data_IF_245414618603
#
_entry.id   IF_245414618603
#
_cell.length_a   1.000
_cell.length_b   1.000
_cell.length_c   1.000
_cell.angle_alpha   90.00
_cell.angle_beta   90.00
_cell.angle_gamma   90.00
#
_symmetry.space_group_name_H-M   'P 1'
#
loop_
_entity.id
_entity.type
_entity.pdbx_description
1 polymer ?
#
# COMPACT_ATOMS: atom_id res chain seq x y z
N UNK A 1 -9.22 -27.45 4.41
CA UNK A 1 -8.47 -27.76 4.56
C UNK A 1 -7.16 -27.13 4.12
N UNK A 2 -5.83 -27.36 5.42
CA UNK A 2 -4.19 -26.52 5.77
C UNK A 2 -3.91 -26.68 4.00
N UNK A 3 -3.74 -25.93 3.40
CA UNK A 3 -3.17 -26.43 2.22
C UNK A 3 -1.62 -26.87 2.24
N UNK A 4 -0.71 -27.91 2.32
CA UNK A 4 0.46 -27.88 2.25
C UNK A 4 1.64 -27.28 1.82
N UNK A 5 2.90 -26.86 2.23
CA UNK A 5 4.32 -25.99 1.93
C UNK A 5 4.56 -26.89 0.86
N UNK A 6 4.41 -25.83 -0.36
CA UNK A 6 4.62 -26.50 -1.88
C UNK A 6 6.42 -27.12 -1.89
N UNK A 7 6.22 -28.30 -1.91
CA UNK A 7 7.41 -29.08 -2.04
C UNK A 7 9.16 -28.32 -2.66
N UNK A 8 9.00 -27.14 -3.11
CA UNK A 8 10.13 -26.35 -3.37
C UNK A 8 10.56 -26.16 -2.15
N UNK A 9 9.92 -25.17 -1.31
CA UNK A 9 9.91 -24.51 -0.10
C UNK A 9 9.97 -25.66 0.87
N UNK A 10 9.13 -26.95 0.92
CA UNK A 10 9.47 -27.78 1.91
C UNK A 10 11.21 -28.37 1.45
N UNK A 11 11.64 -28.36 0.45
CA UNK A 11 13.07 -28.85 0.11
C UNK A 11 13.85 -27.91 0.24
N UNK A 12 13.79 -26.82 0.50
CA UNK A 12 14.55 -25.47 0.51
C UNK A 12 14.68 -26.08 2.16
N UNK A 13 13.63 -25.97 3.12
CA UNK A 13 13.67 -25.49 4.52
C UNK A 13 14.51 -26.95 5.02
N UNK A 14 14.00 -28.05 4.62
CA UNK A 14 14.51 -29.32 4.07
C UNK A 14 16.26 -29.20 4.22
N UNK A 15 16.87 -28.41 3.48
CA UNK A 15 18.39 -28.56 3.09
C UNK A 15 19.05 -27.42 4.28
N UNK A 16 18.25 -26.44 4.77
CA UNK A 16 18.68 -25.58 5.38
C UNK A 16 18.55 -26.46 7.08
N UNK A 17 17.49 -27.45 6.94
CA UNK A 17 17.85 -28.21 8.35
C UNK A 17 19.19 -29.42 8.47
N UNK A 18 19.35 -29.97 7.17
CA UNK A 18 20.49 -30.97 6.87
C UNK A 18 21.41 -30.19 7.35
N UNK A 19 22.01 -28.51 7.10
CA UNK A 19 22.84 -28.22 7.45
C UNK A 19 22.78 -27.94 8.55
N UNK A 20 22.36 -28.01 9.64
CA UNK A 20 22.44 -27.97 11.42
C UNK A 20 21.30 -26.55 11.46
N UNK A 21 20.78 -26.16 10.78
CA UNK A 21 20.05 -24.81 10.78
C UNK A 21 18.71 -25.26 11.86
N UNK A 22 19.44 -25.33 13.29
CA UNK A 22 17.99 -25.16 14.23
C UNK A 22 18.41 -24.76 15.57
N UNK A 23 17.90 -23.75 15.96
CA UNK A 23 17.85 -23.44 17.24
C UNK A 23 16.59 -23.02 17.62
N UNK A 24 15.68 -23.48 18.82
CA UNK A 24 14.30 -22.88 18.63
C UNK A 24 14.57 -21.71 19.45
N UNK A 25 13.87 -20.94 18.49
CA UNK A 25 13.47 -19.18 18.96
C UNK A 25 12.30 -18.66 19.29
N UNK A 26 11.83 -17.94 20.79
CA UNK A 26 10.53 -17.54 21.22
C UNK A 26 10.17 -16.59 20.17
N UNK A 27 9.24 -16.97 19.81
CA UNK A 27 8.48 -16.33 18.66
C UNK A 27 8.21 -15.14 18.85
N UNK A 28 8.59 -13.70 18.82
CA UNK A 28 8.65 -12.43 19.25
C UNK A 28 7.46 -12.23 18.49
N UNK A 29 6.11 -11.64 19.33
CA UNK A 29 4.92 -11.18 18.35
C UNK A 29 5.43 -9.47 18.34
N UNK A 30 5.08 -9.51 16.50
CA UNK A 30 5.09 -7.75 16.24
C UNK A 30 3.64 -6.71 16.41
N UNK A 31 3.73 -6.05 17.47
CA UNK A 31 2.63 -5.75 17.97
C UNK A 31 2.40 -4.68 16.62
N UNK A 32 1.50 -4.15 16.10
CA UNK A 32 1.37 -3.32 15.16
C UNK A 32 1.76 -1.99 15.79
N UNK A 33 2.55 -1.28 15.26
CA UNK A 33 3.62 -0.37 15.28
C UNK A 33 2.39 1.11 14.75
N UNK A 34 1.72 1.63 16.00
CA UNK A 34 1.40 2.74 16.35
C UNK A 34 2.41 3.76 15.23
N UNK A 35 2.18 4.56 14.26
CA UNK A 35 2.97 5.41 14.28
C UNK A 35 2.62 6.68 14.65
N UNK A 36 3.51 7.30 14.43
CA UNK A 36 3.39 8.82 15.49
C UNK A 36 2.80 9.20 14.35
N UNK A 37 1.10 10.42 14.83
CA UNK A 37 0.59 11.00 14.05
C UNK A 37 1.59 12.11 13.91
N UNK A 38 2.75 12.02 13.12
CA UNK A 38 3.34 13.42 12.51
C UNK A 38 3.92 13.45 10.97
N UNK A 39 3.88 14.39 10.48
CA UNK A 39 4.30 14.81 9.13
C UNK A 39 6.03 14.14 9.26
N UNK A 40 6.19 13.36 8.08
CA UNK A 40 7.13 12.89 8.27
C UNK A 40 8.18 13.14 7.05
N UNK A 41 7.79 13.62 6.08
CA UNK A 41 8.22 14.21 4.41
C UNK A 41 8.06 15.35 3.67
N UNK A 42 8.82 15.89 3.58
CA UNK A 42 8.51 17.31 2.50
C UNK A 42 8.38 16.97 1.58
N UNK A 43 7.09 17.46 0.92
CA UNK A 43 7.29 17.72 -0.91
C UNK A 43 6.99 18.95 -1.08
N UNK A 44 7.13 19.07 -2.48
CA UNK A 44 6.93 20.50 -3.39
C UNK A 44 5.63 20.09 -3.55
N UNK A 45 4.59 21.12 -3.27
CA UNK A 45 3.08 21.32 -3.43
C UNK A 45 3.12 22.25 -4.43
N UNK A 46 2.45 22.16 -5.74
CA UNK A 46 2.14 23.52 -6.26
C UNK A 46 0.40 23.45 -6.00
N UNK A 47 -0.44 24.53 -5.41
CA UNK A 47 -1.53 24.66 -5.52
C UNK A 47 -2.13 25.16 -6.54
N UNK A 48 -3.73 24.72 -6.74
CA UNK A 48 -4.29 24.31 -8.09
C UNK A 48 -5.51 24.80 -8.14
N UNK A 49 -6.19 25.08 -6.91
CA UNK A 49 -7.53 25.91 -6.72
C UNK A 49 -7.58 27.04 -6.09
N UNK A 50 -6.49 27.59 -5.29
CA UNK A 50 -6.02 28.97 -4.34
C UNK A 50 -4.84 29.28 -4.15
N UNK A 51 -4.84 30.58 -4.32
CA UNK A 51 -3.13 31.27 -4.14
C UNK A 51 -3.05 30.76 -3.01
N UNK A 52 -3.85 31.05 -1.53
CA UNK A 52 -3.72 30.74 0.07
C UNK A 52 -4.32 29.30 0.26
N UNK A 53 -3.71 28.86 1.55
CA UNK A 53 -3.99 27.58 2.18
C UNK A 53 -5.07 27.54 2.72
N UNK A 54 -5.76 28.65 3.35
CA UNK A 54 -7.00 28.46 4.20
C UNK A 54 -8.29 27.49 3.99
N UNK A 55 -8.61 27.07 4.97
CA UNK A 55 -9.84 26.31 4.94
C UNK A 55 -11.41 26.42 3.98
N UNK A 56 -10.74 26.07 3.05
CA UNK A 56 -12.43 25.81 2.43
C UNK A 56 -13.55 25.13 2.68
N UNK A 57 -14.98 26.48 2.90
CA UNK A 57 -15.90 25.10 3.08
C UNK A 57 -16.83 24.73 1.84
N UNK A 58 -17.18 23.16 2.32
CA UNK A 58 -17.40 22.56 1.58
C UNK A 58 -18.90 23.05 0.81
N UNK A 59 -18.89 23.12 -0.18
CA UNK A 59 -20.84 23.29 -1.03
C UNK A 59 -21.83 22.48 0.14
N UNK A 60 -22.71 22.74 0.08
CA UNK A 60 -23.56 21.72 0.77
C UNK A 60 -24.26 21.12 -0.29
N UNK A 61 -24.32 21.72 -2.04
CA UNK A 61 -24.11 21.08 -2.82
C UNK A 61 -26.16 21.42 -3.27
N UNK A 62 -26.56 22.31 -3.97
CA UNK A 62 -27.93 22.46 -4.57
C UNK A 62 -28.29 22.38 -5.69
N UNK A 63 -27.33 21.52 -6.77
CA UNK A 63 -26.58 21.37 -7.91
C UNK A 63 -26.31 20.44 -8.24
N UNK A 64 -25.66 19.40 -7.96
CA UNK A 64 -24.64 18.01 -8.31
C UNK A 64 -25.23 16.67 -8.54
N UNK A 65 -25.12 16.07 -9.21
CA UNK A 65 -25.18 14.62 -8.62
C UNK A 65 -24.61 14.27 -7.39
N UNK A 66 -25.48 13.70 -6.70
CA UNK A 66 -24.93 13.21 -5.61
C UNK A 66 -23.77 12.12 -6.10
N UNK A 67 -22.64 12.19 -5.60
CA UNK A 67 -21.45 11.21 -5.64
C UNK A 67 -21.64 10.25 -4.85
N UNK A 68 -21.33 8.60 -5.16
CA UNK A 68 -21.67 7.45 -4.11
C UNK A 68 -20.96 6.72 -4.36
N UNK A 69 -19.73 6.22 -3.61
CA UNK A 69 -18.83 5.21 -4.01
C UNK A 69 -19.67 3.88 -3.68
N UNK A 70 -19.66 3.00 -4.73
CA UNK A 70 -20.00 1.91 -5.16
C UNK A 70 -19.43 0.79 -5.11
N UNK A 71 -17.98 1.33 -4.31
CA UNK A 71 -16.60 -0.13 -4.72
C UNK A 71 -15.88 0.75 -3.46
N UNK A 72 -15.05 -0.43 -2.90
CA UNK A 72 -13.58 -0.52 -1.50
C UNK A 72 -13.20 -1.24 -1.99
N UNK A 73 -11.65 -1.06 -1.78
CA UNK A 73 -10.48 -1.45 -1.99
C UNK A 73 -9.87 -1.80 -0.84
N UNK A 74 -9.11 -2.82 -0.17
CA UNK A 74 -8.13 -2.41 1.04
C UNK A 74 -7.28 -3.86 0.77
N UNK A 75 -6.27 -3.59 1.33
CA UNK A 75 -5.77 -4.83 1.44
C UNK A 75 -4.68 -5.21 3.11
N UNK A 76 -5.09 -6.27 3.50
CA UNK A 76 -4.14 -6.72 4.97
C UNK A 76 -2.99 -7.47 4.83
N UNK A 77 -2.48 -7.68 6.15
CA UNK A 77 -1.04 -8.19 6.40
C UNK A 77 -0.71 -8.74 7.44
N UNK A 78 -0.15 -10.14 7.91
CA UNK A 78 -0.10 -10.70 9.13
C UNK A 78 1.68 -11.24 8.70
N UNK A 79 2.61 -10.69 9.39
CA UNK A 79 4.00 -10.67 9.14
C UNK A 79 4.36 -11.17 10.78
N UNK A 80 5.10 -12.55 10.60
CA UNK A 80 5.71 -13.32 11.57
C UNK A 80 7.35 -13.50 11.31
N UNK A 81 7.93 -13.07 12.63
CA UNK A 81 9.37 -13.99 12.57
C UNK A 81 9.54 -15.42 12.80
N UNK A 82 10.04 -16.11 12.34
CA UNK A 82 9.70 -17.98 12.45
C UNK A 82 10.72 -18.46 13.51
N UNK A 83 10.16 -19.28 14.24
CA UNK A 83 11.18 -19.63 15.40
C UNK A 83 12.37 -20.45 15.16
N UNK A 84 12.62 -20.17 13.98
CA UNK A 84 13.99 -20.87 13.46
C UNK A 84 15.14 -19.48 12.61
N UNK A 85 16.12 -19.76 13.07
CA UNK A 85 17.17 -19.53 12.76
C UNK A 85 18.34 -20.23 11.69
N UNK A 86 19.14 -19.44 10.68
CA UNK A 86 19.99 -20.03 9.44
C UNK A 86 21.07 -19.23 10.41
N UNK A 87 21.45 -20.05 10.94
CA UNK A 87 23.28 -20.19 11.24
C UNK A 87 24.14 -20.18 10.19
N UNK A 88 24.91 -19.07 10.19
CA UNK A 88 26.23 -19.05 9.21
C UNK A 88 27.99 -18.96 9.91
N UNK A 89 28.36 -19.94 8.88
CA UNK A 89 29.74 -20.35 9.35
C UNK A 89 30.43 -18.84 10.39
N UNK A 90 30.49 -17.65 9.72
CA UNK A 90 30.43 -16.43 10.77
C UNK A 90 30.07 -16.54 11.92
N UNK A 91 29.02 -16.82 12.31
CA UNK A 91 28.62 -17.31 13.59
C UNK A 91 27.28 -16.31 13.64
N UNK A 92 26.83 -15.67 12.70
CA UNK A 92 25.05 -15.07 12.04
C UNK A 92 24.62 -15.62 12.61
N UNK A 93 23.34 -15.88 13.22
CA UNK A 93 21.83 -16.23 13.41
C UNK A 93 20.92 -15.55 12.37
N UNK A 94 20.61 -16.03 11.23
CA UNK A 94 19.55 -15.26 10.41
C UNK A 94 18.21 -15.46 10.56
N UNK A 95 17.72 -14.52 11.12
CA UNK A 95 16.07 -14.78 11.50
C UNK A 95 15.62 -14.86 9.71
N UNK A 96 14.46 -15.58 9.37
CA UNK A 96 13.59 -15.68 8.44
C UNK A 96 12.13 -15.38 8.86
N UNK A 97 11.57 -14.85 7.94
CA UNK A 97 9.85 -14.51 8.75
C UNK A 97 8.87 -14.65 7.35
N UNK A 98 7.67 -14.88 7.68
CA UNK A 98 6.61 -15.34 6.77
C UNK A 98 5.90 -14.68 6.68
N UNK A 99 4.81 -14.10 6.08
CA UNK A 99 3.34 -13.07 6.01
C UNK A 99 2.72 -13.79 5.37
N UNK A 100 1.52 -13.55 5.51
CA UNK A 100 -0.05 -13.59 4.99
C UNK A 100 -0.70 -12.60 4.08
N UNK A 101 -0.64 -11.91 2.93
CA UNK A 101 -0.98 -10.60 2.43
C UNK A 101 -2.44 -11.26 1.73
N UNK A 102 -3.37 -10.23 1.86
CA UNK A 102 -4.71 -10.45 1.29
C UNK A 102 -5.06 -9.16 1.06
N UNK A 103 -5.68 -8.83 -0.47
CA UNK A 103 -6.54 -7.64 -0.86
C UNK A 103 -7.78 -8.41 -1.24
N UNK A 104 -8.96 -7.14 -1.16
CA UNK A 104 -10.25 -7.37 -1.95
C UNK A 104 -10.62 -6.30 -2.15
N UNK A 105 -12.08 -6.17 -3.52
CA UNK A 105 -13.01 -5.42 -3.38
C UNK A 105 -14.62 -5.40 -2.70
N UNK A 106 -14.82 -5.01 -2.10
CA UNK A 106 -16.50 -4.46 -1.75
C UNK A 106 -17.25 -4.09 -2.48
N UNK A 107 -17.98 -4.54 -2.73
CA UNK A 107 -19.49 -3.48 -3.63
C UNK A 107 -20.39 -3.54 -3.28
N UNK A 108 -21.18 -2.15 -3.67
CA UNK A 108 -22.53 -1.83 -2.89
C UNK A 108 -23.41 -1.92 -4.24
N UNK A 109 -24.29 -2.17 -3.81
CA UNK A 109 -25.81 -2.35 -5.12
C UNK A 109 -26.34 -1.73 -4.95
N UNK A 110 -27.39 -1.25 -5.74
CA UNK A 110 -28.42 0.08 -5.58
C UNK A 110 -29.66 0.07 -4.65
N UNK A 111 -29.09 -0.71 -3.85
CA UNK A 111 -30.06 -0.49 -2.66
C UNK A 111 -29.22 0.07 -1.38
N UNK A 112 -28.26 -0.24 -1.40
CA UNK A 112 -27.06 0.42 -0.63
C UNK A 112 -26.49 -0.59 -0.22
N UNK A 113 -26.59 -2.52 0.21
CA UNK A 113 -25.77 -3.41 0.30
C UNK A 113 -24.79 -3.69 0.20
N UNK A 114 -24.26 -4.17 0.84
CA UNK A 114 -22.50 -4.33 0.87
C UNK A 114 -22.31 -5.98 0.31
N UNK A 115 -21.43 -6.13 -0.63
CA UNK A 115 -21.16 -7.64 -0.73
C UNK A 115 -20.13 -7.95 -1.16
N UNK A 116 -19.72 -8.82 -1.71
CA UNK A 116 -17.71 -9.84 -2.16
C UNK A 116 -18.39 -10.14 -2.99
N UNK A 117 -17.58 -9.95 -4.44
CA UNK A 117 -17.55 -11.20 -5.73
C UNK A 117 -16.40 -11.65 -5.18
N UNK A 118 -16.64 -13.26 -4.84
CA UNK A 118 -15.41 -14.41 -4.41
C UNK A 118 -13.69 -13.91 -5.30
N UNK A 119 -14.37 -13.73 -6.59
CA UNK A 119 -13.33 -13.41 -7.51
C UNK A 119 -12.48 -12.21 -7.26
N UNK A 120 -12.77 -11.30 -6.76
CA UNK A 120 -12.14 -10.25 -6.15
C UNK A 120 -11.72 -9.98 -5.00
N UNK A 121 -11.25 -11.40 -4.53
CA UNK A 121 -10.56 -11.39 -3.18
C UNK A 121 -8.95 -12.20 -3.73
N UNK A 122 -8.08 -11.91 -3.31
CA UNK A 122 -6.62 -12.54 -3.10
C UNK A 122 -6.13 -12.60 -2.25
N UNK A 123 -5.15 -13.84 -1.93
CA UNK A 123 -4.40 -13.99 -0.99
C UNK A 123 -3.02 -14.25 -1.32
N UNK A 124 -2.00 -14.28 -0.59
CA UNK A 124 -0.63 -14.71 -0.98
C UNK A 124 -0.18 -15.29 0.05
N UNK A 125 0.45 -16.30 0.58
CA UNK A 125 1.40 -16.72 1.50
C UNK A 125 3.24 -16.52 0.95
N UNK A 126 3.93 -15.64 1.81
CA UNK A 126 5.41 -14.81 1.62
C UNK A 126 5.85 -15.51 2.45
N UNK A 127 7.11 -16.32 2.13
CA UNK A 127 8.79 -16.79 3.02
C UNK A 127 9.53 -15.64 2.66
N UNK A 128 10.56 -14.87 3.60
CA UNK A 128 10.89 -13.72 3.34
C UNK A 128 12.26 -13.69 4.34
N UNK A 129 13.61 -14.11 3.55
CA UNK A 129 14.71 -13.65 3.96
C UNK A 129 16.04 -13.39 3.45
N UNK A 130 17.27 -12.69 3.71
CA UNK A 130 18.20 -12.02 3.20
C UNK A 130 18.86 -13.42 2.18
N UNK A 131 17.86 -13.93 1.49
CA UNK A 131 18.90 -15.35 0.97
C UNK A 131 19.58 -15.03 -0.02
N UNK A 132 20.38 -14.35 -0.79
CA UNK A 132 21.26 -14.01 -1.56
C UNK A 132 22.58 -13.74 -0.47
N UNK A 133 22.50 -13.01 0.46
CA UNK A 133 23.19 -13.02 1.44
C UNK A 133 23.23 -14.29 2.57
N UNK A 134 22.50 -14.69 2.78
CA UNK A 134 22.75 -16.37 3.61
C UNK A 134 23.55 -17.14 2.11
N UNK A 135 23.15 -17.07 1.12
CA UNK A 135 24.20 -17.68 0.08
C UNK A 135 25.61 -17.51 -0.37
N UNK A 136 25.83 -16.13 0.17
CA UNK A 136 27.07 -15.86 -0.38
C UNK A 136 27.86 -15.93 1.00
N UNK A 137 27.31 -15.90 2.22
CA UNK A 137 27.97 -16.20 3.75
C UNK A 137 28.47 -17.78 3.99
N UNK A 138 26.99 -18.58 3.46
CA UNK A 138 27.30 -20.22 3.36
C UNK A 138 28.44 -20.68 2.40
N UNK A 139 28.89 -20.34 1.44
CA UNK A 139 29.13 -20.56 0.04
C UNK A 139 28.08 -21.91 -0.44
N UNK A 140 26.60 -21.30 -0.35
CA UNK A 140 25.79 -22.16 -0.76
C UNK A 140 25.46 -21.77 -2.27
N UNK A 141 24.83 -23.32 -2.80
CA UNK A 141 24.53 -22.83 -4.32
C UNK A 141 22.83 -22.76 -4.37
N UNK A 142 22.20 -21.73 -4.60
CA UNK A 142 20.51 -22.28 -3.94
C UNK A 142 20.50 -22.04 -5.61
N UNK A 143 19.72 -22.97 -6.46
CA UNK A 143 19.27 -22.96 -7.68
C UNK A 143 18.50 -21.94 -7.74
N UNK A 144 18.76 -21.53 -8.80
CA UNK A 144 17.70 -19.98 -9.01
C UNK A 144 16.46 -20.20 -9.35
N UNK A 145 15.67 -21.43 -9.59
CA UNK A 145 14.53 -21.80 -9.90
C UNK A 145 13.67 -22.06 -9.37
N UNK A 146 14.13 -22.72 -7.76
CA UNK A 146 13.34 -22.67 -6.40
C UNK A 146 12.45 -21.42 -5.85
N UNK A 147 13.17 -20.77 -6.24
CA UNK A 147 12.66 -19.44 -5.56
C UNK A 147 12.28 -17.78 -6.65
N UNK A 148 11.20 -17.93 -6.46
CA UNK A 148 10.51 -16.44 -7.25
C UNK A 148 10.59 -15.10 -6.50
N UNK A 149 11.92 -14.49 -7.10
CA UNK A 149 12.45 -13.24 -6.70
C UNK A 149 11.45 -12.47 -6.89
N UNK A 150 11.21 -11.77 -6.32
CA UNK A 150 9.67 -9.98 -5.92
C UNK A 150 10.40 -9.49 -7.28
N UNK A 151 11.16 -9.90 -8.03
CA UNK A 151 11.67 -8.75 -9.24
C UNK A 151 10.69 -9.38 -10.14
N UNK A 152 9.88 -10.61 -10.38
CA UNK A 152 9.62 -11.11 -11.28
C UNK A 152 8.16 -10.55 -11.38
N UNK A 153 7.34 -10.41 -12.65
CA UNK A 153 6.30 -9.46 -13.31
C UNK A 153 4.92 -10.55 -12.62
N UNK A 154 5.27 -11.94 -12.10
CA UNK A 154 4.11 -12.62 -10.88
C UNK A 154 3.95 -11.97 -10.10
N UNK A 155 4.28 -11.40 -9.16
CA UNK A 155 4.00 -10.71 -8.01
C UNK A 155 2.65 -9.59 -8.17
N UNK A 156 2.78 -8.85 -9.76
CA UNK A 156 1.34 -8.14 -9.92
C UNK A 156 0.23 -8.98 -10.97
N UNK A 157 0.92 -10.31 -10.91
CA UNK A 157 -0.31 -11.13 -11.34
C UNK A 157 -1.30 -11.24 -10.53
N UNK A 158 -2.36 -11.67 -10.95
CA UNK A 158 -3.64 -12.19 -10.02
C UNK A 158 -3.21 -13.51 -9.23
N UNK A 159 -3.60 -14.00 -8.58
CA UNK A 159 -2.57 -15.45 -8.06
C UNK A 159 -3.93 -16.49 -8.54
N UNK A 160 -3.44 -17.16 -9.30
CA UNK A 160 -4.10 -18.66 -10.21
C UNK A 160 -4.56 -19.30 -8.72
N UNK A 161 -3.83 -19.60 -8.11
CA UNK A 161 -4.85 -20.61 -7.32
C UNK A 161 -4.63 -19.56 -5.58
N UNK A 162 -5.60 -19.95 -4.60
CA UNK A 162 -6.07 -19.28 -3.34
C UNK A 162 -4.62 -19.33 -2.77
N UNK A 163 -3.99 -18.73 -1.93
CA UNK A 163 -2.34 -18.84 -1.29
C UNK A 163 -1.61 -19.07 -1.84
N UNK A 164 -1.31 -18.70 -3.27
CA UNK A 164 -0.10 -18.78 -3.72
C UNK A 164 1.07 -18.30 -2.64
N UNK A 165 2.30 -19.38 -2.65
CA UNK A 165 3.34 -18.94 -2.10
C UNK A 165 4.65 -18.21 -3.09
N UNK A 166 5.04 -16.98 -2.52
CA UNK A 166 6.42 -16.55 -3.37
C UNK A 166 7.19 -16.62 -2.07
N UNK A 167 8.43 -16.60 -2.57
CA UNK A 167 9.62 -16.56 -1.71
C UNK A 167 10.36 -15.13 -2.04
N UNK A 168 10.84 -14.56 -1.03
CA UNK A 168 11.27 -13.05 -1.48
C UNK A 168 12.64 -13.03 -1.02
N UNK A 169 13.59 -12.59 -1.70
CA UNK A 169 14.80 -12.02 -1.37
C UNK A 169 14.57 -10.49 -1.04
N UNK A 170 15.51 -10.58 1.00
CA UNK A 170 15.08 -9.27 1.02
C UNK A 170 17.04 -8.51 1.30
N UNK A 171 17.68 -9.43 0.99
CA UNK A 171 19.11 -9.05 0.56
C UNK A 171 19.29 -7.42 0.31
N UNK A 172 18.20 -6.88 -0.40
CA UNK A 172 18.07 -5.88 -1.46
C UNK A 172 17.11 -4.75 -0.77
N UNK A 173 17.13 -3.19 -0.99
CA UNK A 173 16.05 -2.75 -0.81
C UNK A 173 15.16 -2.72 -1.80
N UNK A 174 15.82 -3.04 -2.97
CA UNK A 174 14.72 -3.20 -4.36
C UNK A 174 15.84 -3.87 -5.31
N UNK A 175 14.87 -4.14 -6.44
CA UNK A 175 15.92 -4.97 -7.67
C UNK A 175 16.94 -3.97 -8.29
N UNK A 176 16.54 -2.60 -8.36
CA UNK A 176 17.43 -1.80 -9.05
C UNK A 176 19.03 -1.49 -8.16
N UNK A 177 18.69 -1.92 -7.06
CA UNK A 177 19.62 -1.93 -5.77
C UNK A 177 20.58 -2.80 -6.17
N UNK A 178 20.23 -4.05 -6.40
CA UNK A 178 20.35 -5.31 -7.00
C UNK A 178 21.36 -5.46 -7.97
N UNK A 179 21.25 -4.75 -9.21
CA UNK A 179 21.40 -4.33 -10.64
C UNK A 179 22.45 -3.30 -10.59
N UNK A 180 22.32 -2.57 -9.28
CA UNK A 180 23.63 -0.83 -9.23
C UNK A 180 24.56 -2.10 -8.60
N UNK A 181 25.63 -1.39 -9.13
CA UNK A 181 27.14 -1.52 -8.48
C UNK A 181 27.36 -1.16 -7.13
N UNK A 182 26.34 0.04 -6.90
CA UNK A 182 26.27 0.28 -5.55
C UNK A 182 24.98 -0.20 -4.53
N UNK A 183 25.81 -1.53 -3.98
CA UNK A 183 25.47 -2.19 -3.01
C UNK A 183 25.36 -1.98 -1.46
N UNK A 184 25.04 -0.76 -1.44
CA UNK A 184 25.15 0.75 -0.02
C UNK A 184 23.81 -0.21 1.06
N UNK A 185 24.21 -1.04 1.79
CA UNK A 185 23.46 -0.95 2.79
C UNK A 185 23.07 -2.87 2.38
N UNK A 186 23.18 -3.35 1.90
CA UNK A 186 22.87 -5.04 1.46
C UNK A 186 23.13 -5.43 2.71
N UNK A 187 22.30 -6.48 2.68
CA UNK A 187 22.30 -7.67 4.17
C UNK A 187 23.46 -8.50 3.47
N UNK A 188 24.69 -8.02 3.68
CA UNK A 188 25.87 -8.93 3.20
C UNK A 188 26.48 -8.90 4.62
N UNK A 189 27.40 -9.97 4.45
CA UNK A 189 28.50 -10.01 5.21
C UNK A 189 28.08 -9.98 6.95
N UNK A 190 28.51 -8.35 7.50
CA UNK A 190 28.29 -8.07 9.49
C UNK A 190 27.30 -7.78 9.03
N UNK A 191 26.20 -6.76 8.01
CA UNK A 191 25.02 -6.66 7.85
C UNK A 191 23.85 -7.49 8.44
N UNK A 192 24.29 -9.41 8.22
CA UNK A 192 23.77 -10.41 8.59
C UNK A 192 23.39 -10.64 10.45
N UNK A 193 24.23 -9.80 11.02
CA UNK A 193 23.96 -9.63 12.49
C UNK A 193 23.07 -8.67 12.74
N UNK A 194 22.29 -7.91 12.19
CA UNK A 194 21.74 -7.14 12.18
C UNK A 194 20.50 -7.59 12.46
N UNK A 195 19.47 -7.88 13.58
CA UNK A 195 18.67 -8.61 12.98
C UNK A 195 17.25 -7.47 12.85
N UNK A 196 17.07 -6.46 13.87
CA UNK A 196 16.07 -4.93 13.59
C UNK A 196 16.31 -4.74 11.45
N UNK A 197 17.32 -4.66 11.51
CA UNK A 197 17.41 -4.22 10.28
C UNK A 197 17.04 -5.41 8.77
N UNK A 198 17.35 -6.54 9.41
CA UNK A 198 16.48 -7.82 8.44
C UNK A 198 15.04 -7.65 8.33
N UNK A 199 14.41 -7.21 9.96
CA UNK A 199 13.08 -7.22 10.26
C UNK A 199 12.57 -6.42 9.58
N UNK A 200 13.27 -5.08 9.98
CA UNK A 200 12.27 -3.90 9.04
C UNK A 200 12.54 -4.22 7.31
N UNK A 201 12.99 -4.59 6.77
CA UNK A 201 13.03 -5.00 5.67
C UNK A 201 12.07 -5.92 5.41
N UNK A 202 12.10 -7.11 5.39
CA UNK A 202 10.81 -8.12 5.64
C UNK A 202 9.69 -7.21 5.97
N UNK A 203 9.31 -6.42 6.86
CA UNK A 203 8.10 -5.71 6.52
C UNK A 203 8.14 -4.79 5.61
N UNK A 204 8.82 -4.10 5.18
CA UNK A 204 8.91 -3.30 4.15
C UNK A 204 8.81 -4.24 2.99
N UNK A 205 8.90 -5.53 2.69
CA UNK A 205 8.71 -5.62 1.38
C UNK A 205 7.65 -6.69 1.26
N UNK A 206 6.83 -7.09 2.45
CA UNK A 206 5.56 -7.55 2.60
C UNK A 206 4.72 -6.34 2.46
N UNK A 207 5.18 -4.83 2.70
CA UNK A 207 3.82 -4.38 2.89
C UNK A 207 3.95 -3.58 0.93
N UNK A 208 5.09 -4.00 0.83
CA UNK A 208 5.40 -3.50 -1.35
C UNK A 208 4.31 -4.57 -1.79
N UNK A 209 4.52 -6.09 -1.35
CA UNK A 209 3.53 -7.02 -2.20
C UNK A 209 2.09 -7.30 -1.87
N UNK A 210 1.81 -6.53 -0.77
CA UNK A 210 0.13 -6.41 -0.29
C UNK A 210 0.09 -5.31 -1.35
N UNK A 211 0.63 -4.11 -1.41
CA UNK A 211 0.27 -2.87 -2.79
C UNK A 211 0.08 -3.41 -3.89
N UNK A 212 1.15 -4.05 -4.44
CA UNK A 212 1.18 -5.12 -5.50
C UNK A 212 0.13 -5.80 -6.08
N UNK A 213 -0.70 -6.51 -4.88
CA UNK A 213 -1.77 -7.32 -4.63
C UNK A 213 -2.98 -7.06 -4.65
N UNK A 214 -3.09 -5.34 -4.21
CA UNK A 214 -3.84 -4.31 -4.21
C UNK A 214 -4.62 -3.94 -5.65
N UNK A 215 -3.30 -3.47 -6.59
CA UNK A 215 -3.24 -3.28 -7.96
C UNK A 215 -3.58 -4.82 -9.21
N UNK A 216 -3.14 -6.09 -8.49
CA UNK A 216 -3.75 -7.12 -9.11
C UNK A 216 -5.77 -6.94 -9.05
N UNK A 217 -5.91 -7.03 -8.38
CA UNK A 217 -7.12 -7.29 -7.62
C UNK A 217 -8.05 -5.36 -8.62
N UNK A 218 -7.40 -4.04 -7.93
CA UNK A 218 -8.06 -3.31 -9.02
C UNK A 218 -8.21 -3.23 -10.48
N UNK A 219 -7.12 -3.91 -11.37
CA UNK A 219 -6.74 -4.28 -12.09
C UNK A 219 -8.14 -5.19 -13.12
N UNK A 220 -8.13 -6.73 -12.02
CA UNK A 220 -9.44 -7.30 -12.22
C UNK A 220 -10.68 -6.57 -12.00
N UNK A 221 -11.19 -5.70 -10.63
CA UNK A 221 -12.23 -4.96 -10.76
C UNK A 221 -12.08 -4.24 -11.72
N UNK A 222 -11.27 -3.09 -12.08
CA UNK A 222 -11.49 -2.38 -13.84
C UNK A 222 -11.73 -3.15 -15.16
N UNK A 223 -11.45 -4.19 -15.13
CA UNK A 223 -12.35 -4.77 -16.43
C UNK A 223 -13.43 -5.06 -16.35
N UNK A 224 -14.23 -5.44 -15.12
CA UNK A 224 -15.44 -5.69 -14.68
C UNK A 224 -16.42 -4.28 -14.44
N UNK A 225 -15.83 -3.46 -13.72
CA UNK A 225 -16.62 -2.36 -13.83
C UNK A 225 -15.71 -0.95 -13.90
N UNK A 226 -15.57 -0.60 -15.43
CA UNK A 226 -14.44 0.03 -15.31
C UNK A 226 -14.81 1.78 -14.95
N UNK A 227 -16.33 2.43 -14.64
CA UNK A 227 -16.57 3.31 -14.36
C UNK A 227 -16.88 3.61 -13.10
N UNK A 228 -16.77 2.49 -12.15
CA UNK A 228 -17.49 2.47 -10.84
C UNK A 228 -16.70 3.26 -10.21
N UNK A 229 -17.64 4.20 -8.92
CA UNK A 229 -16.20 5.02 -7.99
C UNK A 229 -15.88 4.72 -6.64
N UNK A 230 -14.51 4.19 -6.89
CA UNK A 230 -13.76 3.42 -5.88
C UNK A 230 -13.34 4.07 -4.58
N UNK A 231 -13.44 3.82 -3.34
CA UNK A 231 -12.55 3.99 -2.66
C UNK A 231 -11.21 3.09 -1.79
N UNK A 232 -10.18 3.88 -2.21
CA UNK A 232 -9.11 2.92 -1.86
C UNK A 232 -8.54 2.97 -0.26
N UNK A 233 -7.89 2.36 0.55
CA UNK A 233 -7.58 2.62 1.41
C UNK A 233 -6.11 2.87 1.51
N UNK A 234 -5.64 3.88 1.37
CA UNK A 234 -4.28 4.61 1.26
C UNK A 234 -4.51 5.41 -0.28
N UNK A 235 -3.21 5.75 -0.42
CA UNK A 235 -2.42 6.48 -1.83
C UNK A 235 -2.61 5.66 -2.60
N UNK A 236 -2.85 6.34 -3.83
CA UNK A 236 -2.53 6.10 -5.16
C UNK A 236 -1.81 6.04 -6.02
N UNK A 237 -0.38 6.12 -5.30
CA UNK A 237 0.40 6.46 -6.04
C UNK A 237 1.09 4.85 -6.68
N UNK A 238 1.31 4.67 -8.17
CA UNK A 238 2.26 3.69 -8.77
C UNK A 238 3.87 4.84 -8.21
N UNK A 239 4.39 4.00 -7.46
CA UNK A 239 6.11 4.17 -7.47
C UNK A 239 6.58 3.96 -8.94
N UNK A 240 7.12 5.16 -9.76
CA UNK A 240 7.19 4.91 -10.78
C UNK A 240 8.76 3.72 -11.07
N UNK A 241 9.44 3.14 -10.50
CA UNK A 241 10.22 2.00 -10.71
C UNK A 241 9.43 0.71 -10.63
N UNK A 242 7.96 0.99 -10.40
CA UNK A 242 7.33 -0.07 -11.07
C UNK A 242 6.32 -0.25 -11.99
N UNK A 243 6.13 1.10 -12.54
CA UNK A 243 4.98 1.22 -13.77
C UNK A 243 5.26 0.30 -14.73
N UNK A 244 6.31 0.45 -15.47
CA UNK A 244 7.12 -0.56 -16.87
C UNK A 244 6.50 -1.82 -16.39
N UNK A 245 6.82 -2.59 -15.18
CA UNK A 245 6.44 -3.99 -14.58
C UNK A 245 5.09 -4.25 -14.66
N UNK A 246 4.14 -2.93 -13.71
CA UNK A 246 2.93 -3.40 -13.79
C UNK A 246 2.40 -3.03 -14.93
N UNK A 247 2.69 -2.33 -15.70
CA UNK A 247 2.03 -2.29 -17.44
C UNK A 247 2.27 -3.35 -18.08
N UNK A 248 3.58 -4.28 -18.03
CA UNK A 248 3.07 -5.59 -18.66
C UNK A 248 2.78 -6.67 -18.18
N UNK A 249 2.17 -6.55 -17.10
CA UNK A 249 1.28 -7.55 -16.53
C UNK A 249 -0.14 -7.44 -16.56
N UNK A 250 -0.74 -5.62 -16.09
CA UNK A 250 -1.92 -5.50 -15.99
C UNK A 250 -2.64 -4.80 -17.10
N UNK A 251 -1.41 -3.81 -17.94
CA UNK A 251 -2.29 -4.01 -19.55
C UNK A 251 -2.58 -4.60 -19.93
N UNK A 252 -2.29 -6.02 -20.77
CA UNK A 252 -3.08 -7.14 -21.40
C UNK A 252 -4.34 -7.20 -20.94
N UNK A 253 -4.41 -6.92 -19.45
CA UNK A 253 -5.93 -7.56 -18.22
C UNK A 253 -6.76 -6.58 -19.07
N UNK A 254 -6.28 -5.14 -19.05
CA UNK A 254 -7.25 -4.10 -19.31
C UNK A 254 -7.50 -3.28 -20.90
N UNK A 255 -6.43 -3.90 -21.90
CA UNK A 255 -6.19 -4.25 -23.32
C UNK A 255 -5.27 -2.71 -23.54
N UNK A 256 -4.19 -2.66 -22.65
CA UNK A 256 -3.77 -1.17 -22.64
C UNK A 256 -2.31 -1.50 -22.96
N UNK A 257 -1.47 -1.30 -23.74
CA UNK A 257 -0.03 -1.75 -23.79
C UNK A 257 0.65 -0.50 -23.84
N UNK A 258 0.19 0.92 -22.98
CA UNK A 258 1.06 1.79 -22.82
C UNK A 258 1.11 2.10 -21.11
N UNK A 259 2.14 2.72 -20.82
CA UNK A 259 2.30 2.71 -19.46
C UNK A 259 1.68 4.10 -18.71
N UNK A 260 1.20 4.75 -19.57
CA UNK A 260 0.69 5.84 -19.10
C UNK A 260 -0.93 6.24 -19.64
N UNK A 261 -1.90 5.12 -20.10
CA UNK A 261 -2.70 5.00 -20.37
C UNK A 261 -3.13 4.16 -19.23
N UNK A 262 -2.35 2.99 -18.92
CA UNK A 262 -2.65 1.88 -18.08
C UNK A 262 -3.36 2.46 -16.46
N UNK A 263 -2.17 3.35 -16.06
CA UNK A 263 -2.44 4.31 -14.97
C UNK A 263 -4.03 5.01 -15.00
N UNK A 264 -4.11 5.60 -15.72
CA UNK A 264 -5.05 6.41 -16.07
C UNK A 264 -6.44 5.63 -16.36
N UNK A 265 -6.61 4.43 -16.92
CA UNK A 265 -7.73 3.11 -16.72
C UNK A 265 -7.62 2.78 -15.08
N UNK A 266 -6.88 2.24 -14.05
CA UNK A 266 -6.90 2.05 -13.09
C UNK A 266 -7.02 2.68 -12.47
N UNK A 267 -6.55 4.09 -12.38
CA UNK A 267 -7.00 5.29 -11.27
C UNK A 267 -8.20 5.83 -11.08
N UNK A 268 -8.80 6.06 -12.73
CA UNK A 268 -9.91 7.04 -13.15
C UNK A 268 -11.28 6.17 -11.96
N UNK A 269 -12.28 7.71 -11.11
CA UNK A 269 -12.71 7.57 -10.33
C UNK A 269 -12.57 6.86 -9.24
N UNK A 270 -11.52 6.98 -9.07
CA UNK A 270 -10.77 6.13 -7.69
C UNK A 270 -10.23 7.29 -6.70
N UNK A 271 -10.36 6.82 -5.40
CA UNK A 271 -10.10 7.99 -4.21
C UNK A 271 -9.19 7.34 -3.37
N UNK A 272 -8.04 7.80 -3.22
CA UNK A 272 -7.27 7.21 -2.21
C UNK A 272 -7.56 7.70 -0.68
N UNK A 273 -7.60 7.16 0.75
CA UNK A 273 -8.05 7.62 1.58
C UNK A 273 -6.47 7.31 2.21
N UNK A 274 -6.20 8.59 2.93
CA UNK A 274 -4.93 8.50 3.61
C UNK A 274 -4.88 8.67 4.83
N UNK A 275 -5.03 8.01 6.33
CA UNK A 275 -4.92 8.14 7.19
C UNK A 275 -3.86 8.35 8.13
N UNK A 276 -2.79 8.03 7.79
CA UNK A 276 -1.21 8.36 8.05
C UNK A 276 -0.91 9.51 7.56
N UNK A 277 -0.07 10.76 7.89
CA UNK A 277 0.19 11.90 7.34
C UNK A 277 1.67 11.88 7.34
N UNK A 278 1.85 11.12 6.16
CA UNK A 278 3.70 10.61 6.51
C UNK A 278 4.10 12.10 4.83
N UNK A 279 3.16 12.58 4.41
CA UNK A 279 3.61 14.10 3.77
C UNK A 279 3.24 15.47 4.80
N UNK A 280 4.49 16.12 4.73
CA UNK A 280 4.29 17.18 5.05
C UNK A 280 3.43 17.82 4.74
N UNK A 281 2.50 18.83 4.31
CA UNK A 281 1.63 20.26 3.38
C UNK A 281 2.75 21.17 3.75
N UNK A 282 3.00 22.00 2.64
CA UNK A 282 3.01 23.14 2.72
C UNK A 282 3.09 24.07 3.90
N UNK A 283 1.82 24.03 4.19
CA UNK A 283 1.01 24.53 5.53
C UNK A 283 0.38 23.69 6.53
N UNK A 284 1.35 23.06 7.36
CA UNK A 284 0.42 22.51 8.23
C UNK A 284 -0.23 23.00 9.11
N UNK A 285 0.20 24.31 9.24
CA UNK A 285 -0.92 25.43 10.35
C UNK A 285 -2.07 25.11 10.17
N UNK A 286 -2.30 25.41 8.88
CA UNK A 286 -4.02 26.04 8.45
C UNK A 286 -4.38 24.60 8.51
N UNK A 287 -3.53 23.27 7.55
CA UNK A 287 -3.98 22.17 7.65
C UNK A 287 -4.90 21.39 8.79
N UNK A 288 -4.35 21.64 10.26
CA UNK A 288 -4.71 21.14 11.37
C UNK A 288 -5.65 22.25 11.93
N UNK A 289 -6.23 23.04 11.39
CA UNK A 289 -7.41 24.10 11.50
C UNK A 289 -8.49 23.80 10.89
N UNK A 290 -8.45 23.05 9.34
CA UNK A 290 -9.70 22.11 8.95
C UNK A 290 -10.55 22.23 10.19
N UNK A 291 -11.46 22.45 9.81
CA UNK A 291 -12.77 22.47 10.77
C UNK A 291 -13.86 21.48 10.02
N UNK A 292 -15.23 21.36 11.00
CA UNK A 292 -16.23 20.70 10.26
C UNK A 292 -16.73 21.33 9.37
N UNK A 293 -16.84 20.67 7.97
CA UNK A 293 -17.67 20.66 6.64
C UNK A 293 -16.88 21.69 5.87
N UNK A 294 -15.51 21.52 6.22
CA UNK A 294 -14.01 21.90 5.70
C UNK A 294 -13.52 21.75 5.04
N UNK A 295 -12.67 21.76 3.91
CA UNK A 295 -11.21 21.00 3.35
C UNK A 295 -10.18 22.23 3.26
N UNK A 296 -9.01 21.55 2.75
CA UNK A 296 -7.84 22.17 2.06
C UNK A 296 -8.39 22.90 0.86
N UNK A 297 -7.60 23.26 0.31
CA UNK A 297 -7.25 23.93 -1.19
C UNK A 297 -6.46 22.88 -1.74
N UNK A 298 -7.17 22.58 -3.29
CA UNK A 298 -6.69 21.40 -3.85
C UNK A 298 -5.07 21.48 -4.30
N UNK A 299 -4.25 20.78 -4.36
CA UNK A 299 -2.49 20.66 -4.59
C UNK A 299 -2.07 19.87 -5.29
N UNK A 300 -1.72 19.86 -6.23
CA UNK A 300 -1.08 18.98 -7.26
C UNK A 300 0.29 18.47 -5.91
N UNK A 301 0.63 16.89 -5.90
CA UNK A 301 1.54 16.94 -5.23
C UNK A 301 2.79 16.56 -6.64
N UNK A 302 3.65 17.32 -6.46
CA UNK A 302 4.90 17.40 -7.44
C UNK A 302 5.54 15.80 -6.82
N UNK A 303 5.93 14.93 -8.30
CA UNK A 303 6.56 13.87 -8.48
C UNK A 303 8.03 14.07 -8.48
N UNK A 304 8.42 15.32 -8.51
CA UNK A 304 9.91 15.65 -8.34
C UNK A 304 10.51 15.19 -7.19
N UNK A 305 10.79 14.12 -6.42
CA UNK A 305 12.13 13.99 -5.93
C UNK A 305 12.25 12.35 -6.03
N UNK A 306 12.86 12.29 -6.67
CA UNK A 306 14.02 11.23 -6.21
C UNK A 306 15.11 11.52 -5.32
N UNK A 307 14.88 10.33 -4.40
CA UNK A 307 15.67 10.21 -2.90
C UNK A 307 17.01 10.98 -2.74
N UNK A 308 17.54 11.13 -4.28
CA UNK A 308 18.73 11.54 -3.99
C UNK A 308 19.24 12.79 -4.66
N UNK A 309 18.15 13.75 -5.11
CA UNK A 309 18.70 14.84 -5.58
C UNK A 309 19.06 14.65 -7.49
N UNK A 310 18.63 14.19 -7.98
CA UNK A 310 19.11 13.75 -8.99
C UNK A 310 17.83 14.46 -9.73
N UNK A 311 17.70 15.82 -10.38
CA UNK A 311 16.90 16.33 -11.36
C UNK A 311 16.97 15.58 -12.47
N UNK A 312 15.77 14.39 -12.83
CA UNK A 312 16.07 13.85 -13.83
C UNK A 312 16.14 14.75 -15.17
N UNK A 313 16.39 14.49 -16.39
CA UNK A 313 16.52 15.02 -17.55
C UNK A 313 14.99 14.95 -18.10
N UNK A 314 14.13 16.10 -18.13
CA UNK A 314 12.78 15.75 -18.47
C UNK A 314 12.80 15.09 -19.95
N UNK A 315 12.58 13.86 -19.98
CA UNK A 315 11.97 13.07 -21.18
C UNK A 315 11.46 13.97 -22.06
N UNK A 316 11.63 14.50 -22.99
CA UNK A 316 10.97 14.91 -24.49
C UNK A 316 9.39 14.62 -24.50
N UNK A 317 9.06 13.44 -24.08
CA UNK A 317 7.58 12.70 -23.59
C UNK A 317 6.77 12.81 -22.59
N UNK A 318 7.12 14.03 -22.39
CA UNK A 318 5.95 14.64 -20.70
C UNK A 318 5.81 13.67 -19.85
N UNK A 319 6.98 13.74 -18.85
CA UNK A 319 6.90 13.51 -17.39
C UNK A 319 5.35 13.27 -16.99
N UNK A 320 4.90 12.45 -16.58
CA UNK A 320 3.37 12.11 -15.68
C UNK A 320 3.26 12.65 -14.87
N UNK A 321 4.40 13.40 -14.28
CA UNK A 321 4.58 14.37 -12.79
C UNK A 321 3.35 15.21 -12.72
N UNK A 322 2.71 15.22 -11.49
CA UNK A 322 1.45 15.90 -11.45
C UNK A 322 0.44 14.99 -11.51
N UNK A 323 0.29 14.00 -12.20
CA UNK A 323 -1.38 13.06 -12.50
C UNK A 323 -2.05 13.13 -11.04
N UNK A 324 -1.52 13.25 -9.62
CA UNK A 324 -2.39 13.20 -8.49
C UNK A 324 -2.62 14.57 -8.11
N UNK A 325 -4.06 14.57 -7.54
CA UNK A 325 -4.52 15.99 -6.97
C UNK A 325 -5.18 15.82 -5.62
N UNK A 326 -4.80 16.23 -4.83
CA UNK A 326 -4.74 15.91 -3.34
C UNK A 326 -5.74 16.98 -2.57
N UNK A 327 -5.91 16.80 -1.21
CA UNK A 327 -6.23 17.76 -0.24
C UNK A 327 -6.61 17.12 1.12
N UNK A 328 -6.65 17.79 1.94
CA UNK A 328 -7.14 17.46 3.03
C UNK A 328 -8.47 17.41 3.71
N UNK A 329 -9.44 17.03 4.85
CA UNK A 329 -10.47 17.28 5.20
C UNK A 329 -10.40 16.36 6.47
N UNK A 330 -11.22 16.76 6.95
CA UNK A 330 -12.06 15.98 8.70
C UNK A 330 -12.80 15.24 8.14
N UNK A 331 -12.41 13.75 8.82
CA UNK A 331 -13.61 12.56 8.63
C UNK A 331 -14.43 12.52 9.37
N UNK A 332 -13.87 13.47 11.25
CA UNK A 332 -14.75 13.11 12.38
C UNK A 332 -14.18 14.47 12.84
N UNK A 333 -15.02 15.20 13.07
CA UNK A 333 -14.64 16.36 14.44
C UNK A 333 -14.66 15.98 16.10
N UNK A 334 -13.49 15.78 16.69
CA UNK A 334 -13.99 15.50 18.33
C UNK A 334 -14.49 16.69 19.30
N UNK A 335 -15.70 16.30 19.35
CA UNK A 335 -16.46 17.21 20.53
C UNK A 335 -15.19 17.59 21.83
N UNK A 336 -15.37 19.60 21.75
CA UNK A 336 -14.68 20.12 22.19
C UNK A 336 -13.71 21.29 21.59
N UNK A 337 -12.66 21.73 22.15
CA UNK A 337 -11.83 22.55 21.45
C UNK A 337 -10.70 22.22 20.32
N UNK A 338 -10.70 22.51 19.69
CA UNK A 338 -10.52 21.35 18.26
C UNK A 338 -9.03 21.59 18.12
N UNK A 339 -8.34 22.76 18.67
CA UNK A 339 -7.07 23.01 18.44
C UNK A 339 -6.30 22.41 19.53
N UNK A 340 -7.01 21.50 20.50
CA UNK A 340 -6.13 20.28 20.89
C UNK A 340 -5.88 19.21 20.42
N UNK A 341 -6.22 18.66 19.09
CA UNK A 341 -6.69 17.65 18.81
C UNK A 341 -5.38 17.40 17.28
N UNK A 342 -4.57 18.91 16.94
CA UNK A 342 -3.85 18.20 15.94
C UNK A 342 -4.67 17.68 14.64
N UNK A 343 -3.58 16.37 14.38
CA UNK A 343 -3.85 15.47 13.18
C UNK A 343 -5.49 14.41 13.67
N UNK A 344 -5.69 14.83 14.74
CA UNK A 344 -6.78 13.82 14.41
C UNK A 344 -7.98 13.86 14.10
N UNK A 345 -8.56 13.09 13.12
CA UNK A 345 -9.94 12.81 12.90
C UNK A 345 -9.31 13.53 10.88
N UNK A 346 -8.37 14.11 10.72
CA UNK A 346 -7.56 14.75 9.60
C UNK A 346 -7.27 13.44 8.64
N UNK A 347 -7.82 13.35 7.66
CA UNK A 347 -8.02 12.85 6.13
C UNK A 347 -7.09 13.58 4.99
N UNK A 348 -6.26 12.57 4.33
CA UNK A 348 -5.82 13.26 3.00
C UNK A 348 -6.67 12.41 1.84
N UNK A 349 -7.03 13.65 0.92
CA UNK A 349 -7.68 12.30 0.06
C UNK A 349 -6.72 12.54 -1.28
N UNK A 350 -6.55 11.81 -2.10
CA UNK A 350 -5.71 11.47 -2.99
C UNK A 350 -6.77 11.14 -4.59
N UNK A 351 -6.65 11.63 -5.53
CA UNK A 351 -7.37 11.78 -6.74
C UNK A 351 -6.68 11.75 -8.30
N UNK A 352 -6.85 10.73 -8.86
CA UNK A 352 -5.96 10.81 -10.25
C UNK A 352 -6.87 11.68 -10.82
N UNK A 353 -5.74 12.72 -11.77
CA UNK A 353 -6.80 13.62 -13.04
C UNK A 353 -7.73 13.40 -13.83
N UNK A 354 -7.87 11.88 -13.92
CA UNK A 354 -8.92 11.41 -15.00
C UNK A 354 -9.91 11.35 -14.13
N UNK A 355 -10.05 11.68 -13.15
CA UNK A 355 -11.66 11.43 -12.16
C UNK A 355 -12.23 12.63 -12.49
N UNK A 356 -11.49 13.91 -13.01
CA UNK A 356 -11.85 15.32 -13.15
C UNK A 356 -12.21 15.42 -15.07
N UNK A 357 -11.70 14.51 -15.67
CA UNK A 357 -11.54 14.25 -16.98
C UNK A 357 -10.07 15.48 -17.81
N UNK A 358 -9.16 15.69 -16.58
CA UNK A 358 -8.35 16.40 -16.97
C UNK A 358 -7.18 15.97 -17.57
N UNK A 359 -6.47 16.32 -18.82
CA UNK A 359 -5.70 15.72 -19.77
C UNK A 359 -4.10 15.84 -18.93
N UNK A 360 -3.71 17.11 -18.50
CA UNK A 360 -3.26 17.75 -18.09
C UNK A 360 -2.76 18.53 -16.83
N UNK A 361 -2.80 17.98 -15.55
CA UNK A 361 -2.71 18.54 -14.49
C UNK A 361 -1.65 19.51 -14.00
N UNK A 362 -0.33 19.71 -15.05
CA UNK A 362 0.53 20.37 -14.51
C UNK A 362 0.08 22.17 -15.62
N UNK A 363 -0.61 21.64 -16.17
CA UNK A 363 -0.80 23.28 -16.70
C UNK A 363 -1.83 24.13 -15.73
N UNK A 364 -2.71 22.98 -14.24
CA UNK A 364 -3.58 23.81 -13.47
C UNK A 364 -3.14 25.07 -13.03
N UNK A 365 -4.17 25.98 -13.12
CA UNK A 365 -4.00 27.11 -12.24
C UNK A 365 -5.36 27.70 -11.39
N UNK A 366 -5.53 28.64 -10.53
CA UNK A 366 -6.94 28.35 -9.63
C UNK A 366 -7.67 29.02 -11.24
N UNK A 367 -7.88 29.57 -11.30
CA UNK A 367 -8.93 30.18 -12.83
C UNK A 367 -9.46 29.10 -13.59
N UNK A 368 -8.27 28.08 -14.10
CA UNK A 368 -9.30 27.06 -15.06
C UNK A 368 -8.90 25.57 -13.88
N UNK A 369 -8.82 25.48 -12.86
CA UNK A 369 -9.15 24.69 -11.34
C UNK A 369 -10.91 24.58 -11.53
N UNK A 370 -11.40 26.08 -11.34
CA UNK A 370 -12.51 26.66 -10.48
C UNK A 370 -13.84 25.36 -10.84
N UNK A 371 -13.89 25.07 -12.52
CA UNK A 371 -15.13 24.35 -12.94
C UNK A 371 -14.82 23.04 -12.05
N UNK A 372 -13.65 22.53 -11.58
CA UNK A 372 -13.71 21.14 -10.84
C UNK A 372 -14.37 21.32 -9.28
N UNK A 373 -14.50 22.50 -8.82
CA UNK A 373 -14.58 22.66 -7.14
C UNK A 373 -15.89 21.82 -7.12
N UNK A 374 -17.02 21.80 -7.50
CA UNK A 374 -18.22 21.73 -7.34
C UNK A 374 -18.13 19.49 -7.12
N UNK A 375 -17.29 18.63 -8.24
CA UNK A 375 -16.83 17.43 -7.88
C UNK A 375 -15.99 17.26 -6.77
N UNK A 376 -14.92 18.21 -6.50
CA UNK A 376 -14.10 18.16 -5.08
C UNK A 376 -14.91 18.17 -4.01
N UNK A 377 -15.51 18.98 -3.75
CA UNK A 377 -16.89 19.43 -3.01
C UNK A 377 -17.81 18.15 -2.63
N UNK A 378 -17.97 17.30 -4.00
CA UNK A 378 -18.88 16.33 -4.02
C UNK A 378 -18.17 14.77 -3.49
N UNK A 379 -17.14 15.05 -4.17
CA UNK A 379 -16.13 13.50 -3.55
C UNK A 379 -15.52 13.85 -2.06
N UNK A 380 -15.64 15.11 -1.24
CA UNK A 380 -15.35 15.09 -0.06
C UNK A 380 -16.78 14.59 0.72
N UNK A 381 -17.90 15.46 0.50
CA UNK A 381 -19.08 15.18 1.22
C UNK A 381 -19.24 13.69 1.26
N UNK A 382 -19.29 12.69 -0.02
CA UNK A 382 -19.05 11.14 -0.31
C UNK A 382 -18.27 10.54 0.60
N UNK A 383 -16.82 10.73 0.84
CA UNK A 383 -16.02 10.18 2.09
C UNK A 383 -17.09 10.62 3.54
N UNK A 384 -17.30 12.02 3.56
CA UNK A 384 -18.03 11.95 4.89
C UNK A 384 -19.28 10.83 5.15
N UNK A 385 -20.03 10.88 4.45
CA UNK A 385 -21.35 9.81 4.15
C UNK A 385 -20.83 8.27 4.63
N UNK A 386 -19.43 7.94 4.48
CA UNK A 386 -19.36 6.68 4.61
C UNK A 386 -18.67 6.72 5.88
N UNK A 387 -18.40 8.05 6.41
CA UNK A 387 -17.81 7.69 8.12
C UNK A 387 -18.43 6.93 8.65
N UNK A 388 -18.27 5.74 9.30
CA UNK A 388 -18.60 4.76 10.48
C UNK A 388 -19.56 5.64 11.64
N UNK A 389 -20.75 5.35 11.55
CA UNK A 389 -21.96 6.17 12.37
C UNK A 389 -21.98 6.05 13.94
N UNK A 390 -20.96 5.14 14.47
CA UNK A 390 -21.12 4.98 15.98
C UNK A 390 -19.69 5.56 16.71
N UNK A 391 -19.67 5.85 18.00
CA UNK A 391 -18.61 5.58 18.96
C UNK A 391 -18.09 4.52 18.88
N UNK A 392 -16.50 4.04 18.44
CA UNK A 392 -16.05 3.28 18.57
C UNK A 392 -15.30 2.64 19.98
N UNK A 393 -16.18 1.16 21.15
CA UNK A 393 -16.10 0.93 22.56
C UNK A 393 -14.61 0.30 22.69
N UNK A 394 -13.58 0.89 21.67
CA UNK A 394 -12.26 0.41 22.21
C UNK A 394 -11.36 1.78 22.30
N UNK A 395 -11.16 1.53 23.47
CA UNK A 395 -10.54 3.43 24.29
C UNK A 395 -9.75 4.21 24.08
N UNK A 396 -9.48 4.13 22.30
CA UNK A 396 -8.13 5.14 21.66
C UNK A 396 -9.11 4.95 20.34
N UNK A 397 -10.06 5.27 20.41
CA UNK A 397 -11.33 4.95 19.05
C UNK A 397 -11.72 6.72 18.50
N UNK A 398 -10.76 7.62 19.44
CA UNK A 398 -11.00 8.95 18.70
C UNK A 398 -9.98 9.16 17.76
N UNK A 399 -8.78 8.50 17.59
CA UNK A 399 -7.93 8.59 16.56
C UNK A 399 -7.87 7.61 15.31
N UNK A 400 -8.93 6.80 15.21
CA UNK A 400 -8.80 5.87 14.03
C UNK A 400 -10.17 6.50 12.95
N UNK A 401 -9.48 7.42 11.77
CA UNK A 401 -10.79 7.66 10.99
C UNK A 401 -10.78 6.48 9.97
N UNK A 402 -11.97 5.97 10.73
CA UNK A 402 -12.58 4.75 10.35
C UNK A 402 -13.79 4.77 9.25
N UNK A 403 -13.57 4.45 8.01
CA UNK A 403 -14.88 4.37 6.89
C UNK A 403 -15.47 3.22 7.25
N UNK A 404 -16.95 3.23 7.06
CA UNK A 404 -17.60 1.86 7.66
C UNK A 404 -16.96 0.39 6.90
N UNK A 405 -17.52 0.91 4.88
CA UNK A 405 -17.57 -0.27 4.01
C UNK A 405 -16.05 -0.78 4.18
N UNK A 406 -14.88 0.02 4.13
CA UNK A 406 -13.57 -0.55 4.26
C UNK A 406 -13.03 -1.08 5.89
N UNK A 407 -13.88 -0.91 6.52
CA UNK A 407 -14.18 -1.89 8.18
C UNK A 407 -14.25 -3.22 7.92
N UNK A 408 -15.37 -3.26 7.10
CA UNK A 408 -16.29 -4.67 6.86
C UNK A 408 -15.36 -5.14 6.00
N UNK A 409 -14.92 -4.48 4.40
CA UNK A 409 -13.80 -5.37 3.62
C UNK A 409 -12.07 -5.75 5.16
N UNK A 410 -11.86 -5.24 5.64
CA UNK A 410 -11.17 -5.56 6.66
C UNK A 410 -11.10 -6.59 7.40
N UNK A 411 -12.11 -6.85 7.87
CA UNK A 411 -12.46 -7.52 8.82
C UNK A 411 -13.17 -9.00 7.75
N UNK A 412 -13.27 -8.81 6.66
CA UNK A 412 -13.45 -10.19 5.72
C UNK A 412 -12.17 -10.60 5.15
N UNK A 413 -11.06 -9.64 4.99
CA UNK A 413 -9.99 -10.22 4.86
C UNK A 413 -9.02 -10.15 5.72
N UNK A 414 -8.78 -10.02 7.17
CA UNK A 414 -8.38 -10.52 8.01
C UNK A 414 -8.82 -12.02 8.63
N UNK A 415 -10.52 -12.29 7.80
CA UNK A 415 -10.62 -13.62 8.37
C UNK A 415 -9.93 -15.01 7.51
N UNK A 416 -9.33 -14.19 6.17
CA UNK A 416 -8.80 -14.93 5.08
C UNK A 416 -7.35 -15.16 4.98
N UNK A 417 -7.15 -14.23 6.07
CA UNK A 417 -5.59 -14.30 6.65
C UNK A 417 -5.02 -15.41 7.69
N UNK A 418 -3.91 -16.52 7.42
CA UNK A 418 -4.25 -17.21 8.40
C UNK A 418 -3.89 -16.36 10.28
N UNK A 419 -4.38 -17.10 10.87
CA UNK A 419 -4.01 -16.32 12.41
C UNK A 419 -2.30 -16.85 12.84
N UNK A 420 -1.34 -16.27 13.40
CA UNK A 420 -0.11 -16.27 13.64
C UNK A 420 0.04 -17.66 14.44
N UNK A 421 -0.82 -18.87 14.76
CA UNK A 421 -0.22 -19.82 15.58
C UNK A 421 -0.35 -20.79 13.87
N UNK A 422 -0.88 -20.49 13.16
CA UNK A 422 -1.33 -21.66 11.72
C UNK A 422 -0.11 -21.41 10.99
N UNK A 423 0.32 -20.21 10.84
CA UNK A 423 1.28 -19.61 10.33
C UNK A 423 3.04 -20.19 10.91
N UNK A 424 2.86 -20.30 12.24
CA UNK A 424 3.81 -21.20 12.57
C UNK A 424 3.91 -22.56 12.39
N UNK A 425 2.59 -23.17 12.53
CA UNK A 425 2.26 -24.63 12.16
C UNK A 425 2.71 -24.89 10.97
N UNK A 426 2.70 -23.89 10.03
CA UNK A 426 2.99 -24.50 8.45
C UNK A 426 4.11 -24.98 8.43
N UNK A 427 5.40 -24.13 9.47
CA UNK A 427 6.67 -24.33 9.23
C UNK A 427 6.91 -25.78 10.29
N UNK A 428 6.18 -26.14 11.19
CA UNK A 428 6.42 -26.95 12.43
C UNK A 428 6.69 -28.14 11.24
N UNK A 429 8.48 -28.51 10.88
CA UNK A 429 8.70 -29.50 10.08
C UNK A 429 8.72 -30.43 11.53
N UNK A 430 7.99 -31.63 11.30
CA UNK A 430 8.43 -32.67 12.90
C UNK A 430 9.82 -32.94 12.60
N UNK A 431 10.58 -33.21 13.76
CA UNK A 431 12.08 -33.93 13.52
C UNK A 431 11.81 -35.07 13.02
N UNK A 432 12.73 -35.68 12.45
CA UNK A 432 12.83 -36.83 11.99
C UNK A 432 13.29 -37.96 13.08
#
# INVERSE_FOLDING_TARGET
MVESVPQAIEGFLQKLKRQGVYAPGAALSEEEQVLPLTFAEEREYASVEAESWEPLTVDSGSGGEELVFTAFLDGVQRTMMLPYRVPLPNGAQVPLHVAHIAAGVLLRDGSGRLYIEPDLIAARLLLLGPFEGIRKAAGMSLESNDIVWDTSERTFAFPEEPNEWIVCDTTFRGTEEARSERREGALLGDELFKEGLIRSRAQGRVATLRQRLEFAVLAKFRKKHPDAFLLVDGPLFFLDKWRRRAANVLGPLLGESREGLLEDRLLRNAVGLIKTHRLRPKHPEQVVRIGPDQRSPVVRISEEVDVKGRRGELDEEGSYGGAHLTWYTRLRYPQGNFLSYGLRGLIRLDVHRTTFGIERADALQPESFRPYKPKVDGITRAVWQERWPGVHRGGHSWTRTQVYPIEQLERVLKARVYPRRLLVHLFNIPNP
#
